data_IF_285749449685
#
_entry.id   IF_285749449685
#
_cell.length_a   1.000
_cell.length_b   1.000
_cell.length_c   1.000
_cell.angle_alpha   90.00
_cell.angle_beta   90.00
_cell.angle_gamma   90.00
#
_symmetry.space_group_name_H-M   'P 1'
#
loop_
_entity.id
_entity.type
_entity.pdbx_description
1 polymer ?
#
# COMPACT_ATOMS: atom_id res chain seq x y z
N UNK A 1 -47.88 38.93 29.87
CA UNK A 1 -46.29 38.56 30.10
C UNK A 1 -45.99 37.77 28.90
N UNK A 2 -45.41 38.30 28.16
CA UNK A 2 -44.89 37.85 26.77
C UNK A 2 -43.48 37.51 27.38
N UNK A 3 -43.26 35.79 27.19
CA UNK A 3 -41.38 35.79 27.66
C UNK A 3 -40.89 35.60 26.07
N UNK A 4 -40.21 36.05 25.89
CA UNK A 4 -39.03 36.10 24.62
C UNK A 4 -37.91 35.33 24.68
N UNK A 5 -38.49 34.28 23.81
CA UNK A 5 -37.26 33.14 24.12
C UNK A 5 -36.35 33.41 22.94
N UNK A 6 -34.88 33.62 23.55
CA UNK A 6 -33.93 34.20 22.79
C UNK A 6 -33.12 32.55 22.25
N UNK A 7 -33.58 32.52 21.12
CA UNK A 7 -32.79 31.13 20.24
C UNK A 7 -31.13 31.62 20.08
N UNK A 8 -30.44 30.81 20.93
CA UNK A 8 -28.76 30.95 20.46
C UNK A 8 -28.30 30.05 19.23
N UNK A 9 -28.12 30.79 18.27
CA UNK A 9 -27.68 29.67 16.88
C UNK A 9 -26.26 29.60 17.06
N UNK A 10 -25.68 28.45 17.50
CA UNK A 10 -24.03 28.28 17.66
C UNK A 10 -23.65 28.18 16.25
N UNK A 11 -23.03 29.38 16.01
CA UNK A 11 -22.32 28.83 14.16
C UNK A 11 -20.90 27.94 14.57
N UNK A 12 -21.33 26.64 13.89
CA UNK A 12 -19.86 26.36 13.60
C UNK A 12 -19.03 26.79 12.36
N UNK A 13 -18.16 27.22 12.71
CA UNK A 13 -16.84 28.26 12.09
C UNK A 13 -16.16 26.44 11.20
N UNK A 14 -16.65 26.14 10.43
CA UNK A 14 -15.47 25.22 9.92
C UNK A 14 -14.47 25.74 9.25
N UNK A 15 -13.62 25.25 9.84
CA UNK A 15 -11.94 25.41 9.70
C UNK A 15 -11.66 25.62 8.30
N UNK A 16 -11.80 25.94 7.34
CA UNK A 16 -10.77 25.37 6.39
C UNK A 16 -10.02 25.12 6.32
N UNK A 17 -9.53 23.86 5.89
CA UNK A 17 -8.26 22.52 5.81
C UNK A 17 -7.40 23.96 4.79
N UNK A 18 -6.34 24.11 5.24
CA UNK A 18 -5.12 24.75 4.61
C UNK A 18 -5.00 23.89 2.68
N UNK A 19 -5.03 24.71 1.57
CA UNK A 19 -4.58 23.64 1.03
C UNK A 19 -3.26 22.79 0.89
N UNK A 20 -2.60 21.79 0.41
CA UNK A 20 -1.62 21.08 0.59
C UNK A 20 -0.64 21.68 -0.18
N UNK A 21 0.57 22.47 0.94
CA UNK A 21 1.91 23.06 -0.11
C UNK A 21 2.08 21.82 -1.17
N UNK A 22 2.84 23.29 -2.21
CA UNK A 22 2.99 22.76 -3.40
C UNK A 22 4.00 21.72 -3.81
N UNK A 23 4.31 20.92 -4.37
CA UNK A 23 5.90 20.60 -4.26
C UNK A 23 7.06 21.06 -4.42
N UNK A 24 7.92 21.07 -4.07
CA UNK A 24 8.95 21.59 -3.99
C UNK A 24 10.03 21.05 -5.57
N UNK A 25 10.56 21.67 -6.00
CA UNK A 25 11.10 21.54 -7.07
C UNK A 25 11.96 20.56 -7.01
N UNK A 26 12.60 19.56 -6.07
CA UNK A 26 13.24 18.45 -5.21
C UNK A 26 12.27 17.53 -5.67
N UNK A 27 11.39 17.40 -4.87
CA UNK A 27 9.93 16.56 -5.45
C UNK A 27 9.74 16.29 -6.20
N UNK A 28 9.48 17.34 -7.29
CA UNK A 28 9.09 17.52 -8.96
C UNK A 28 10.59 16.34 -9.22
N UNK A 29 11.42 16.93 -9.08
CA UNK A 29 12.36 16.16 -10.14
C UNK A 29 12.35 14.19 -9.17
N UNK A 30 12.92 14.30 -8.37
CA UNK A 30 12.52 12.55 -7.58
C UNK A 30 11.34 12.01 -8.30
N UNK A 31 9.93 12.71 -8.36
CA UNK A 31 8.92 12.09 -8.71
C UNK A 31 9.61 11.52 -10.70
N UNK A 32 9.68 12.66 -11.06
CA UNK A 32 9.89 13.03 -12.61
C UNK A 32 10.98 11.46 -12.87
N UNK A 33 12.08 11.65 -12.24
CA UNK A 33 12.59 10.49 -12.46
C UNK A 33 12.39 9.20 -11.73
N UNK A 34 11.72 9.07 -10.75
CA UNK A 34 11.07 7.57 -9.86
C UNK A 34 9.91 7.28 -11.50
N UNK A 35 9.40 8.25 -11.86
CA UNK A 35 8.58 7.55 -13.60
C UNK A 35 8.84 7.13 -14.33
N UNK A 36 10.35 8.07 -14.90
CA UNK A 36 10.64 7.56 -15.82
C UNK A 36 11.34 6.41 -15.51
N UNK A 37 12.52 5.88 -14.55
CA UNK A 37 12.69 4.49 -13.77
C UNK A 37 11.77 3.43 -14.47
N UNK A 38 10.34 3.60 -13.70
CA UNK A 38 9.16 2.61 -13.93
C UNK A 38 8.81 2.23 -15.58
N UNK A 39 8.98 3.88 -16.31
CA UNK A 39 8.40 3.59 -17.28
C UNK A 39 9.74 2.83 -18.75
N UNK A 40 10.89 3.34 -18.57
CA UNK A 40 12.22 2.42 -19.02
C UNK A 40 11.96 0.91 -19.00
N UNK A 41 11.32 0.19 -18.02
CA UNK A 41 11.38 -1.14 -18.17
C UNK A 41 12.49 -1.68 -17.69
N UNK A 42 13.68 -0.82 -17.58
CA UNK A 42 15.29 -1.29 -17.18
C UNK A 42 15.44 -2.38 -15.96
N UNK A 43 15.65 -3.44 -16.37
CA UNK A 43 16.29 -4.19 -14.59
C UNK A 43 17.55 -3.70 -14.49
N UNK A 44 18.06 -3.15 -13.67
CA UNK A 44 18.94 -3.03 -12.78
C UNK A 44 20.02 -3.87 -11.75
N UNK A 45 21.26 -4.23 -12.18
CA UNK A 45 21.88 -5.18 -11.34
C UNK A 45 22.90 -4.60 -10.74
N UNK A 46 21.97 -4.63 -9.38
CA UNK A 46 22.61 -3.96 -8.02
C UNK A 46 23.07 -5.13 -7.25
N UNK A 47 24.69 -5.00 -7.13
CA UNK A 47 25.49 -5.12 -6.03
C UNK A 47 25.05 -4.48 -4.32
N UNK A 48 25.37 -5.24 -3.54
CA UNK A 48 24.57 -5.07 -2.48
C UNK A 48 26.00 -5.23 -1.64
N UNK A 49 26.61 -4.81 -0.88
CA UNK A 49 27.69 -5.15 0.44
C UNK A 49 27.33 -4.24 1.54
N UNK A 50 27.01 -5.52 2.32
CA UNK A 50 27.38 -5.09 4.32
C UNK A 50 28.44 -5.93 5.15
N UNK A 51 29.16 -4.95 5.78
CA UNK A 51 30.05 -5.22 6.81
C UNK A 51 29.81 -6.65 6.68
N UNK A 52 30.85 -6.94 7.44
CA UNK A 52 30.65 -8.65 8.50
C UNK A 52 29.55 -8.50 9.69
N UNK A 53 29.74 -7.51 10.57
CA UNK A 53 29.21 -7.07 11.70
C UNK A 53 28.05 -6.43 11.85
N UNK A 54 27.24 -6.18 10.68
CA UNK A 54 26.32 -5.60 10.01
C UNK A 54 25.80 -6.56 9.61
N UNK A 55 26.06 -7.99 9.50
CA UNK A 55 25.43 -9.29 8.39
C UNK A 55 25.42 -9.92 10.11
N UNK A 56 26.09 -10.06 11.06
CA UNK A 56 25.68 -10.91 12.16
C UNK A 56 24.63 -9.30 12.96
N UNK A 57 24.39 -8.46 12.93
CA UNK A 57 23.11 -7.80 13.11
C UNK A 57 21.58 -8.27 12.73
N UNK A 58 21.97 -8.32 11.22
CA UNK A 58 20.87 -8.81 10.76
C UNK A 58 20.58 -10.57 11.20
N UNK A 59 21.49 -11.31 11.63
CA UNK A 59 20.94 -12.54 11.49
C UNK A 59 20.68 -12.19 12.99
N UNK A 60 20.64 -11.94 13.90
CA UNK A 60 20.51 -11.72 15.50
C UNK A 60 19.04 -11.19 15.09
N UNK A 61 18.84 -9.71 14.61
CA UNK A 61 17.97 -8.81 14.61
C UNK A 61 17.19 -8.48 13.13
N UNK A 62 16.71 -9.24 12.14
CA UNK A 62 16.30 -9.62 11.03
C UNK A 62 15.81 -7.93 10.55
N UNK A 63 14.78 -7.09 11.36
CA UNK A 63 14.07 -6.05 11.19
C UNK A 63 15.10 -5.09 11.39
N UNK A 64 16.27 -4.94 11.98
CA UNK A 64 17.06 -4.05 12.57
C UNK A 64 18.04 -3.25 11.11
N UNK A 65 17.61 -1.80 10.40
CA UNK A 65 18.60 -1.85 9.91
C UNK A 65 19.76 -1.08 9.96
N UNK A 66 20.76 -1.75 9.42
CA UNK A 66 22.22 -1.74 9.20
C UNK A 66 22.07 -0.62 7.87
N UNK A 67 23.84 -0.72 7.84
CA UNK A 67 24.67 -0.19 6.82
C UNK A 67 24.53 -1.12 5.57
N UNK A 68 24.38 -0.43 4.70
CA UNK A 68 25.06 -1.15 3.61
C UNK A 68 25.66 0.26 2.30
N UNK A 69 26.50 -0.75 0.96
CA UNK A 69 26.64 -0.06 -0.33
C UNK A 69 25.75 -0.59 -1.06
N UNK A 70 25.26 0.21 -2.14
CA UNK A 70 24.61 -0.61 -3.30
C UNK A 70 25.41 0.23 -4.02
N UNK A 71 25.93 -0.87 -5.56
CA UNK A 71 26.58 0.08 -6.49
C UNK A 71 25.82 -0.76 -8.02
N UNK A 72 24.72 0.12 -9.10
CA UNK A 72 24.17 0.39 -9.75
C UNK A 72 24.50 0.55 -11.22
N UNK A 73 25.38 0.31 -11.97
CA UNK A 73 26.68 0.17 -13.02
C UNK A 73 27.46 0.68 -12.80
N UNK A 74 28.22 2.10 -12.48
CA UNK A 74 29.11 3.16 -12.31
C UNK A 74 28.83 4.07 -11.29
N UNK A 75 27.24 3.81 -10.72
CA UNK A 75 26.60 4.75 -9.62
C UNK A 75 27.28 3.93 -7.68
N UNK A 76 27.66 4.90 -7.49
CA UNK A 76 27.40 4.03 -5.69
C UNK A 76 26.68 4.47 -5.07
N UNK A 77 25.90 4.48 -4.19
CA UNK A 77 25.27 5.02 -3.18
C UNK A 77 26.10 4.13 -1.92
N UNK A 78 26.41 5.42 -1.20
CA UNK A 78 26.41 4.92 0.45
C UNK A 78 26.01 4.88 1.51
N UNK A 79 26.38 4.58 2.94
CA UNK A 79 25.12 4.49 3.86
C UNK A 79 23.46 4.36 3.43
N UNK A 80 23.42 3.40 2.39
CA UNK A 80 22.16 3.11 2.38
C UNK A 80 21.83 2.16 3.59
N UNK A 81 20.50 2.48 4.17
CA UNK A 81 19.93 1.36 5.46
C UNK A 81 19.44 0.29 4.51
N UNK A 82 19.41 -0.78 5.03
CA UNK A 82 19.04 -2.11 4.73
C UNK A 82 18.55 -2.89 6.00
N UNK A 83 17.15 -3.56 5.78
CA UNK A 83 17.02 -4.57 7.07
C UNK A 83 16.45 -5.77 5.95
N UNK A 84 16.33 -6.88 6.42
CA UNK A 84 15.21 -8.12 5.82
C UNK A 84 14.02 -8.10 5.81
N UNK A 85 13.42 -8.37 5.26
CA UNK A 85 11.84 -8.58 4.78
C UNK A 85 10.99 -9.87 4.77
N UNK A 86 9.71 -9.68 4.50
CA UNK A 86 9.23 -10.93 4.18
C UNK A 86 8.66 -11.45 5.50
N UNK A 87 7.44 -12.01 5.80
CA UNK A 87 6.47 -12.59 6.45
C UNK A 87 6.54 -14.26 6.23
N UNK A 88 5.44 -14.70 6.43
CA UNK A 88 4.65 -16.37 6.86
C UNK A 88 5.08 -16.61 5.29
N UNK A 89 5.85 -17.70 4.71
CA UNK A 89 5.86 -17.88 3.58
C UNK A 89 7.18 -17.44 2.79
N UNK A 90 7.12 -15.79 3.13
CA UNK A 90 8.12 -14.84 1.97
C UNK A 90 9.43 -14.74 2.41
N UNK A 91 9.88 -15.28 4.08
CA UNK A 91 10.92 -14.37 4.01
C UNK A 91 11.76 -15.77 4.85
N UNK A 92 12.59 -14.90 3.96
CA UNK A 92 14.63 -16.01 4.52
C UNK A 92 15.77 -15.25 4.62
N UNK A 93 15.99 -16.17 5.72
CA UNK A 93 18.03 -15.71 6.15
C UNK A 93 18.92 -14.39 5.33
N UNK A 94 19.48 -14.47 6.21
CA UNK A 94 20.65 -13.73 5.09
C UNK A 94 21.08 -14.23 4.37
N UNK A 95 21.61 -15.66 5.15
CA UNK A 95 22.47 -16.85 3.97
C UNK A 95 21.92 -17.25 3.11
N UNK A 96 19.96 -17.03 3.00
CA UNK A 96 19.57 -17.68 1.58
C UNK A 96 19.43 -16.84 0.68
N UNK A 97 18.26 -16.52 0.10
CA UNK A 97 17.70 -15.16 -0.64
C UNK A 97 16.55 -14.30 0.23
N UNK A 98 17.26 -13.55 0.90
CA UNK A 98 16.77 -12.66 1.59
C UNK A 98 16.01 -11.38 0.95
N UNK A 99 14.45 -11.07 1.09
CA UNK A 99 13.80 -9.91 0.85
C UNK A 99 14.70 -8.87 1.39
N UNK A 100 15.01 -7.63 0.56
CA UNK A 100 15.44 -6.48 1.78
C UNK A 100 14.20 -5.05 1.07
N UNK A 101 14.58 -4.59 2.59
CA UNK A 101 14.09 -3.08 2.49
C UNK A 101 15.08 -2.08 2.46
N UNK A 102 14.97 -1.30 1.32
CA UNK A 102 15.86 -0.14 1.58
C UNK A 102 15.54 1.01 1.68
N UNK A 103 16.35 1.72 2.52
CA UNK A 103 15.64 3.23 2.31
C UNK A 103 16.87 3.60 2.58
N UNK A 104 17.17 4.97 1.50
CA UNK A 104 18.00 5.40 1.19
C UNK A 104 18.75 6.72 2.00
N UNK A 105 17.55 7.42 2.35
CA UNK A 105 17.80 8.84 3.52
C UNK A 105 17.76 8.62 4.41
N UNK A 106 18.17 7.24 5.38
CA UNK A 106 17.73 6.93 6.59
C UNK A 106 18.94 7.31 7.66
N UNK A 107 20.46 7.05 6.84
CA UNK A 107 21.90 7.10 6.99
C UNK A 107 22.60 7.97 5.96
N UNK A 108 21.98 9.11 5.19
CA UNK A 108 22.70 9.86 4.68
C UNK A 108 21.22 10.61 3.85
N UNK A 109 21.46 11.72 4.60
CA UNK A 109 20.58 12.51 4.25
C UNK A 109 20.41 12.76 3.19
N UNK A 110 18.80 13.55 2.21
CA UNK A 110 18.57 13.43 0.55
C UNK A 110 19.05 12.66 -0.51
N UNK A 111 19.63 11.28 0.17
CA UNK A 111 20.03 10.44 -0.67
C UNK A 111 18.83 9.45 -1.53
N UNK A 112 18.88 9.71 -2.89
CA UNK A 112 17.74 8.78 -3.53
C UNK A 112 18.20 7.60 -4.41
N UNK A 113 17.51 6.59 -5.17
CA UNK A 113 17.90 5.98 -5.91
C UNK A 113 15.94 6.01 -6.78
N UNK A 114 17.04 6.52 -7.86
CA UNK A 114 16.07 6.61 -8.89
C UNK A 114 14.94 7.77 -8.44
N UNK A 115 15.16 8.62 -7.77
CA UNK A 115 14.36 9.41 -6.73
C UNK A 115 12.93 9.03 -5.83
N UNK A 116 13.60 7.53 -5.34
CA UNK A 116 12.87 6.86 -4.26
C UNK A 116 13.67 6.67 -3.34
N UNK A 117 13.13 7.17 -2.11
CA UNK A 117 13.75 7.37 -0.65
C UNK A 117 13.55 5.83 -0.05
N UNK A 118 12.58 4.91 -0.48
CA UNK A 118 12.56 4.07 -0.08
C UNK A 118 12.02 2.65 -1.01
N UNK A 119 12.67 1.40 -1.44
CA UNK A 119 12.06 0.06 -2.03
C UNK A 119 12.24 -0.97 -1.42
N UNK A 120 11.65 -1.61 -2.23
CA UNK A 120 11.95 -3.04 -1.80
C UNK A 120 12.48 -3.96 -2.67
N UNK A 121 13.13 -5.01 -2.49
CA UNK A 121 13.71 -5.98 -3.32
C UNK A 121 13.20 -7.56 -2.61
N UNK A 122 12.01 -7.64 -3.23
CA UNK A 122 11.24 -8.93 -2.95
C UNK A 122 11.79 -9.99 -3.56
N UNK A 123 12.02 -10.82 -2.88
CA UNK A 123 13.03 -12.62 -2.82
C UNK A 123 11.95 -13.46 -4.06
N UNK A 124 10.54 -13.25 -3.74
CA UNK A 124 10.06 -13.56 -5.24
C UNK A 124 9.55 -15.32 -4.30
N UNK A 125 9.56 -15.65 -2.92
CA UNK A 125 9.75 -17.40 -2.59
C UNK A 125 8.40 -17.71 -3.22
N UNK A 126 7.34 -16.92 -3.41
CA UNK A 126 5.94 -17.39 -3.39
C UNK A 126 5.32 -17.38 -4.63
N UNK A 127 6.24 -16.36 -5.69
CA UNK A 127 5.75 -16.32 -6.90
C UNK A 127 7.29 -16.83 -8.15
N UNK A 128 7.24 -17.88 -7.95
CA UNK A 128 8.88 -18.36 -8.87
C UNK A 128 8.41 -17.78 -10.89
N UNK A 129 7.23 -17.61 -11.28
CA UNK A 129 7.01 -16.42 -12.37
C UNK A 129 8.03 -15.28 -12.47
N UNK A 130 7.90 -14.10 -11.40
CA UNK A 130 8.28 -12.85 -11.17
C UNK A 130 7.27 -12.05 -11.74
N UNK A 131 6.46 -12.25 -12.15
CA UNK A 131 4.95 -11.60 -12.70
C UNK A 131 3.87 -11.36 -11.94
N UNK A 132 3.59 -11.79 -10.92
CA UNK A 132 2.52 -11.70 -10.47
C UNK A 132 1.98 -10.16 -9.60
N UNK A 133 2.98 -9.98 -9.07
CA UNK A 133 2.82 -8.29 -8.47
C UNK A 133 2.71 -7.36 -9.37
N UNK A 134 3.50 -7.61 -10.40
CA UNK A 134 3.65 -6.72 -12.09
C UNK A 134 2.19 -6.37 -12.41
N UNK A 135 1.85 -7.91 -12.78
CA UNK A 135 0.49 -7.70 -13.33
C UNK A 135 -0.72 -7.08 -12.87
N UNK A 136 -0.35 -7.86 -11.58
CA UNK A 136 -1.51 -7.26 -10.41
C UNK A 136 -1.34 -5.76 -10.67
N UNK A 137 -0.23 -5.01 -10.41
CA UNK A 137 0.05 -3.34 -10.38
C UNK A 137 -0.65 -2.84 -11.69
N UNK A 138 -0.58 -3.21 -13.02
CA UNK A 138 -1.00 -2.67 -13.90
C UNK A 138 -2.52 -2.86 -13.76
N UNK A 139 -3.37 -3.87 -13.19
CA UNK A 139 -4.79 -4.34 -12.73
C UNK A 139 -5.18 -3.33 -11.91
N UNK A 140 -4.35 -3.06 -11.00
CA UNK A 140 -4.70 -2.29 -10.15
C UNK A 140 -4.94 -0.42 -10.55
N UNK A 141 -3.71 -0.34 -11.62
CA UNK A 141 -3.56 1.28 -12.31
C UNK A 141 -4.98 0.66 -13.28
N UNK A 142 -5.59 0.02 -14.08
CA UNK A 142 -6.65 0.43 -14.93
C UNK A 142 -7.63 0.09 -14.31
N UNK A 143 -8.13 0.02 -13.28
CA UNK A 143 -9.23 -0.16 -11.87
C UNK A 143 -9.24 1.39 -11.58
N UNK A 144 -8.26 2.17 -11.18
CA UNK A 144 -8.10 3.66 -10.43
C UNK A 144 -7.68 2.96 -9.08
N UNK A 145 -7.03 1.84 -8.42
CA UNK A 145 -6.72 1.67 -7.41
C UNK A 145 -5.30 2.00 -6.72
N UNK A 146 -5.04 2.82 -5.91
CA UNK A 146 -3.91 2.54 -5.45
C UNK A 146 -2.98 1.86 -5.48
N UNK A 147 -2.26 1.27 -6.23
CA UNK A 147 -0.74 0.62 -5.96
C UNK A 147 0.28 0.96 -5.70
N UNK A 148 0.77 0.01 -5.61
CA UNK A 148 2.91 0.28 -5.64
C UNK A 148 3.03 -0.05 -7.19
N UNK A 149 4.13 0.47 -7.08
CA UNK A 149 4.52 0.47 -9.16
C UNK A 149 6.06 -0.69 -8.70
N UNK A 150 6.37 -1.51 -9.55
CA UNK A 150 6.66 -2.88 -9.27
C UNK A 150 7.55 -2.86 -11.07
N UNK A 151 9.27 -3.40 -10.67
CA UNK A 151 9.78 -3.49 -11.84
C UNK A 151 11.04 -4.88 -11.16
N UNK A 152 11.51 -5.26 -11.90
CA UNK A 152 12.92 -5.91 -11.57
C UNK A 152 14.32 -5.38 -11.13
N UNK A 153 14.70 -6.27 -10.76
CA UNK A 153 16.41 -6.23 -10.26
C UNK A 153 16.80 -7.40 -10.49
N UNK A 154 18.10 -7.51 -10.71
CA UNK A 154 19.05 -8.30 -10.65
C UNK A 154 20.29 -8.41 -8.95
N UNK A 155 20.10 -9.30 -8.30
CA UNK A 155 21.05 -8.46 -6.71
C UNK A 155 21.57 -9.62 -6.53
N UNK A 156 22.79 -8.92 -6.66
CA UNK A 156 24.18 -9.75 -6.06
C UNK A 156 24.76 -8.90 -4.54
N UNK A 157 24.99 -10.14 -3.59
CA UNK A 157 24.70 -9.55 -2.31
C UNK A 157 25.99 -10.29 -1.28
N UNK A 158 26.86 -9.70 -0.83
CA UNK A 158 28.33 -9.73 -0.84
C UNK A 158 28.81 -10.69 -1.36
N UNK A 159 29.06 -10.55 -3.09
CA UNK A 159 29.04 -11.18 -3.53
C UNK A 159 28.59 -12.95 -4.45
N UNK A 160 28.00 -12.88 -3.54
CA UNK A 160 26.63 -13.83 -3.45
C UNK A 160 25.68 -13.72 -4.78
N UNK A 161 25.61 -14.53 -6.07
CA UNK A 161 24.87 -13.69 -7.33
C UNK A 161 22.99 -14.68 -6.60
N UNK A 162 22.49 -13.16 -6.46
CA UNK A 162 21.00 -13.73 -5.60
C UNK A 162 20.17 -14.25 -6.86
N UNK A 163 20.14 -13.58 -8.10
CA UNK A 163 19.37 -13.58 -9.21
C UNK A 163 18.23 -12.81 -9.38
N UNK A 164 17.30 -12.81 -9.82
CA UNK A 164 16.09 -11.89 -10.01
C UNK A 164 15.37 -11.92 -8.83
N UNK A 165 14.85 -9.94 -8.30
CA UNK A 165 14.10 -9.77 -7.37
C UNK A 165 13.04 -9.21 -8.29
N UNK A 166 11.70 -8.63 -7.67
CA UNK A 166 10.90 -7.78 -7.70
C UNK A 166 11.59 -6.14 -7.04
N UNK A 167 11.40 -4.80 -7.59
CA UNK A 167 11.99 -3.72 -7.57
C UNK A 167 10.44 -3.50 -7.10
N UNK A 168 10.19 -3.06 -5.97
CA UNK A 168 8.79 -2.58 -5.60
C UNK A 168 8.80 -0.90 -4.58
N UNK A 169 7.92 0.01 -5.12
CA UNK A 169 8.22 1.26 -4.53
C UNK A 169 7.95 1.05 -3.43
N UNK A 170 8.28 2.11 -2.17
CA UNK A 170 8.12 2.22 -0.90
C UNK A 170 6.67 2.51 -0.80
N UNK A 171 5.86 2.21 0.52
CA UNK A 171 5.05 3.07 0.61
C UNK A 171 5.05 4.06 1.59
N UNK A 172 5.53 5.08 1.32
CA UNK A 172 6.07 6.53 1.77
C UNK A 172 5.18 7.50 1.08
N UNK A 173 5.41 8.31 1.51
CA UNK A 173 4.97 10.06 1.19
C UNK A 173 4.87 10.33 -0.21
N UNK A 174 6.05 9.67 -1.08
CA UNK A 174 5.87 9.95 -2.53
C UNK A 174 4.78 8.96 -3.04
N UNK A 175 4.88 7.79 -2.81
CA UNK A 175 3.34 7.02 -2.86
C UNK A 175 2.52 7.63 -2.91
N UNK A 176 2.00 8.37 -1.49
CA UNK A 176 0.77 9.24 -0.85
C UNK A 176 0.92 10.15 -1.90
N UNK A 177 1.96 11.08 -2.72
CA UNK A 177 1.81 12.11 -3.31
C UNK A 177 1.40 11.69 -5.22
N UNK A 178 1.77 10.90 -5.41
CA UNK A 178 1.21 9.77 -6.51
C UNK A 178 -0.18 10.00 -6.92
N UNK A 179 -0.82 9.52 -5.23
CA UNK A 179 -2.00 9.16 -5.59
C UNK A 179 -3.08 9.99 -4.98
N UNK A 180 -2.73 10.80 -3.79
CA UNK A 180 -3.61 12.16 -3.20
C UNK A 180 -2.66 13.35 -2.95
N UNK A 181 -3.71 14.18 -2.85
CA UNK A 181 -3.34 15.50 -3.12
C UNK A 181 -2.34 15.93 -2.15
N UNK A 182 -3.00 15.14 -1.05
CA UNK A 182 -1.94 15.30 0.44
C UNK A 182 -1.00 14.18 0.80
N UNK A 183 -0.20 14.17 1.36
CA UNK A 183 0.83 13.39 1.93
C UNK A 183 0.74 13.28 3.41
N UNK A 184 0.10 14.42 4.31
CA UNK A 184 -0.07 14.39 5.41
C UNK A 184 -1.24 14.01 6.34
N UNK A 185 -1.86 12.60 5.86
CA UNK A 185 -2.85 12.16 6.59
C UNK A 185 -2.43 11.05 7.00
N UNK A 186 -2.80 10.37 8.31
CA UNK A 186 -2.74 8.92 8.54
C UNK A 186 -2.58 7.53 7.92
N UNK A 187 -1.30 7.22 7.59
CA UNK A 187 -1.02 6.15 6.80
C UNK A 187 -0.77 5.13 7.85
N UNK A 188 -1.60 3.74 7.79
CA UNK A 188 -1.41 2.70 8.57
C UNK A 188 -1.02 1.81 7.55
N UNK A 189 -0.09 0.62 8.41
CA UNK A 189 0.06 -0.93 7.88
C UNK A 189 -0.64 -1.55 8.16
N UNK A 190 -1.52 -2.45 7.80
CA UNK A 190 -2.19 -3.60 8.21
C UNK A 190 -1.98 -4.78 8.99
N UNK A 191 -0.52 -4.88 9.37
CA UNK A 191 0.40 -5.98 9.89
C UNK A 191 -0.30 -7.25 9.57
N UNK A 192 0.54 -8.34 9.83
CA UNK A 192 -0.26 -9.85 9.59
C UNK A 192 -1.43 -10.27 10.19
N UNK A 193 -1.97 -10.47 9.35
CA UNK A 193 -3.67 -11.23 9.76
C UNK A 193 -4.30 -9.97 11.11
N UNK A 194 -4.22 -8.95 10.91
CA UNK A 194 -4.81 -7.75 11.60
C UNK A 194 -6.35 -7.51 10.65
N UNK A 195 -7.18 -7.25 11.17
CA UNK A 195 -8.31 -6.31 10.83
C UNK A 195 -8.38 -5.13 11.15
N UNK A 196 -9.02 -3.57 10.56
CA UNK A 196 -9.32 -2.31 10.96
C UNK A 196 -9.49 -2.16 12.30
N UNK A 197 -10.29 -3.59 12.75
CA UNK A 197 -10.57 -3.06 14.40
C UNK A 197 -9.01 -3.30 15.37
N UNK A 198 -8.47 -4.07 15.15
CA UNK A 198 -7.13 -4.06 15.68
C UNK A 198 -5.82 -3.18 15.47
N UNK A 199 -4.50 -3.04 16.83
CA UNK A 199 -4.03 -2.18 16.61
C UNK A 199 -3.35 -2.02 15.13
N UNK A 200 -3.62 -1.66 14.22
CA UNK A 200 -2.70 -1.09 13.27
C UNK A 200 -1.50 0.20 13.32
N UNK A 201 -0.43 -0.18 12.98
CA UNK A 201 0.98 0.42 12.75
C UNK A 201 1.19 1.43 11.94
N UNK A 202 0.82 3.11 12.38
CA UNK A 202 1.11 4.57 11.86
C UNK A 202 2.59 4.06 11.28
N UNK A 203 2.53 4.36 9.76
CA UNK A 203 3.74 4.44 9.37
C UNK A 203 4.14 6.04 8.65
N UNK A 204 2.95 6.89 8.63
CA UNK A 204 3.06 8.39 8.30
C UNK A 204 3.66 9.44 9.03
N UNK A 205 3.78 8.88 10.60
CA UNK A 205 4.28 9.82 11.32
C UNK A 205 5.04 8.99 12.52
N UNK A 206 5.53 9.59 13.23
CA UNK A 206 6.73 8.67 14.61
C UNK A 206 6.37 9.57 15.66
N UNK A 207 4.66 10.12 15.76
CA UNK A 207 4.19 10.89 16.67
C UNK A 207 3.05 9.64 16.90
N UNK A 208 3.28 9.22 17.93
CA UNK A 208 1.90 7.89 18.47
C UNK A 208 0.37 8.58 18.91
N UNK A 209 -0.33 8.39 17.64
CA UNK A 209 -1.86 8.72 17.51
C UNK A 209 -2.64 8.22 18.20
N UNK A 210 -2.38 8.03 19.78
CA UNK A 210 -3.30 7.36 20.41
C UNK A 210 -4.76 7.61 20.42
N UNK A 211 -5.51 8.15 19.46
CA UNK A 211 -7.25 7.61 19.34
C UNK A 211 -7.52 7.13 18.57
N UNK A 212 -6.98 7.07 17.25
CA UNK A 212 -7.56 6.39 15.74
C UNK A 212 -9.00 6.91 15.35
N UNK A 213 -9.59 7.69 15.66
CA UNK A 213 -10.54 8.38 15.64
C UNK A 213 -11.31 8.02 14.29
N UNK A 214 -10.42 8.04 13.28
CA UNK A 214 -10.38 7.59 11.50
C UNK A 214 -10.62 6.29 11.70
N UNK A 215 -10.21 5.40 12.34
CA UNK A 215 -10.25 3.72 11.94
C UNK A 215 -11.37 3.59 13.57
N UNK A 216 -11.83 4.17 13.94
CA UNK A 216 -12.47 4.08 14.74
C UNK A 216 -13.70 4.17 14.75
N UNK A 217 -13.91 5.47 13.86
CA UNK A 217 -15.10 5.89 12.85
C UNK A 217 -15.55 4.78 12.06
N UNK A 218 -14.78 4.34 11.38
CA UNK A 218 -14.86 3.13 10.35
C UNK A 218 -15.10 1.92 11.00
N UNK A 219 -14.54 1.48 12.26
CA UNK A 219 -15.29 0.43 13.08
C UNK A 219 -16.54 0.79 12.63
N UNK A 220 -16.99 1.42 13.95
CA UNK A 220 -18.55 1.78 14.67
C UNK A 220 -19.45 1.83 13.18
N UNK A 221 -19.07 2.39 11.83
CA UNK A 221 -19.68 2.45 11.31
C UNK A 221 -20.10 0.96 10.12
N UNK A 222 -18.74 0.04 10.20
CA UNK A 222 -19.25 -1.44 9.61
C UNK A 222 -19.91 -2.30 10.62
N UNK A 223 -19.75 -1.89 12.19
CA UNK A 223 -20.77 -2.59 13.36
C UNK A 223 -22.29 -2.07 13.18
N UNK A 224 -22.62 -1.04 12.33
CA UNK A 224 -24.16 -0.44 12.41
C UNK A 224 -25.01 -1.34 12.22
N UNK A 225 -25.70 -1.94 13.34
CA UNK A 225 -26.90 -2.84 12.81
C UNK A 225 -28.07 -2.79 11.83
N UNK A 226 -28.76 -1.58 11.73
CA UNK A 226 -29.36 -1.49 10.66
C UNK A 226 -28.25 -1.11 8.89
N UNK A 227 -28.97 -1.78 8.42
CA UNK A 227 -27.70 -2.15 6.74
C UNK A 227 -27.94 -0.63 5.85
N UNK A 228 -29.20 0.05 6.29
CA UNK A 228 -29.25 1.41 5.11
C UNK A 228 -28.81 2.77 6.04
N UNK A 229 -28.35 2.55 7.38
CA UNK A 229 -27.78 3.39 7.82
C UNK A 229 -26.39 3.31 7.99
N UNK A 230 -26.17 1.70 7.98
CA UNK A 230 -24.45 1.24 7.46
C UNK A 230 -23.93 1.71 6.68
N UNK A 231 -24.88 1.76 5.65
CA UNK A 231 -24.40 1.61 3.82
C UNK A 231 -24.35 3.32 4.10
N UNK A 232 -25.04 3.85 4.42
CA UNK A 232 -24.90 5.39 4.67
C UNK A 232 -23.41 6.23 5.30
N UNK A 233 -22.98 5.48 6.40
CA UNK A 233 -21.89 5.94 7.48
C UNK A 233 -20.89 5.55 6.89
N UNK A 234 -20.53 3.81 6.14
CA UNK A 234 -19.51 4.01 5.41
C UNK A 234 -19.38 4.41 4.04
N UNK A 235 -20.39 5.17 3.09
CA UNK A 235 -20.67 6.05 2.11
C UNK A 235 -19.70 7.42 2.49
N UNK A 236 -20.02 8.07 3.94
CA UNK A 236 -19.50 9.12 4.67
C UNK A 236 -18.22 8.63 4.90
N UNK A 237 -17.58 7.64 5.09
CA UNK A 237 -16.07 7.47 5.64
C UNK A 237 -15.13 6.96 4.27
N UNK A 238 -15.70 6.17 3.53
CA UNK A 238 -14.37 5.81 2.77
C UNK A 238 -14.76 6.34 1.55
N UNK A 239 -13.95 6.24 0.64
CA UNK A 239 -13.75 6.84 -0.99
C UNK A 239 -14.69 5.41 -1.95
N UNK A 240 -15.87 4.95 -1.34
CA UNK A 240 -16.41 4.16 -1.63
C UNK A 240 -16.18 3.64 -3.31
N UNK A 241 -16.43 4.09 -4.13
CA UNK A 241 -15.72 3.68 -5.46
C UNK A 241 -14.51 3.23 -5.71
N UNK A 242 -13.52 3.77 -4.60
CA UNK A 242 -11.99 3.19 -4.91
C UNK A 242 -12.20 2.14 -4.29
N UNK A 243 -12.94 2.13 -2.54
CA UNK A 243 -13.19 0.51 -2.20
C UNK A 243 -13.80 -0.78 -2.77
N UNK A 244 -14.73 -0.14 -3.47
CA UNK A 244 -15.58 -1.05 -4.31
C UNK A 244 -14.53 -1.92 -5.71
N UNK A 245 -14.18 -0.91 -5.99
CA UNK A 245 -12.99 -1.22 -7.00
C UNK A 245 -11.79 -2.40 -6.22
N UNK A 246 -11.42 -2.18 -5.53
CA UNK A 246 -10.38 -2.67 -4.72
C UNK A 246 -10.99 -4.00 -4.19
N UNK A 247 -12.26 -4.37 -4.11
CA UNK A 247 -13.08 -5.23 -3.76
C UNK A 247 -13.40 -6.37 -4.94
N UNK A 248 -13.69 -5.32 -6.09
CA UNK A 248 -13.36 -5.88 -7.60
C UNK A 248 -12.11 -6.75 -7.89
N UNK A 249 -10.62 -6.05 -7.85
CA UNK A 249 -9.81 -6.56 -8.74
C UNK A 249 -8.87 -7.26 -7.83
N UNK A 250 -9.34 -7.20 -6.39
CA UNK A 250 -8.68 -8.31 -5.75
C UNK A 250 -9.24 -10.24 -5.61
N UNK A 251 -10.67 -9.68 -5.77
CA UNK A 251 -11.65 -11.17 -6.32
C UNK A 251 -11.58 -11.38 -7.68
N UNK A 252 -10.90 -10.18 -8.78
CA UNK A 252 -10.98 -10.74 -9.94
C UNK A 252 -9.81 -11.48 -10.37
N UNK A 253 -8.37 -10.91 -10.05
CA UNK A 253 -7.02 -11.63 -9.36
C UNK A 253 -7.25 -12.97 -8.61
N UNK A 254 -7.80 -12.92 -7.52
CA UNK A 254 -7.85 -14.46 -6.77
C UNK A 254 -6.89 -14.11 -5.84
N UNK A 255 -6.86 -12.84 -5.58
CA UNK A 255 -6.09 -12.39 -4.21
C UNK A 255 -6.53 -13.07 -2.77
N UNK A 256 -6.75 -14.14 -2.65
CA UNK A 256 -7.24 -15.04 -1.58
C UNK A 256 -6.84 -14.40 -0.13
N UNK A 257 -5.22 -14.49 -0.15
CA UNK A 257 -4.57 -12.99 1.33
C UNK A 257 -4.68 -11.93 1.29
N UNK A 258 -5.52 -10.96 0.36
CA UNK A 258 -5.81 -9.77 0.22
C UNK A 258 -6.92 -9.59 1.31
N UNK A 259 -7.08 -8.40 1.48
CA UNK A 259 -8.03 -7.89 2.60
C UNK A 259 -9.65 -8.34 2.43
N UNK A 260 -10.13 -8.09 0.87
CA UNK A 260 -11.58 -9.07 1.48
C UNK A 260 -11.67 -10.51 2.13
N UNK A 261 -11.01 -11.43 1.36
CA UNK A 261 -11.11 -12.34 1.69
C UNK A 261 -10.26 -12.95 3.52
N UNK A 262 -9.39 -12.21 3.39
CA UNK A 262 -8.63 -12.52 4.62
C UNK A 262 -8.29 -10.89 4.65
N UNK A 263 -8.30 -10.48 6.09
CA UNK A 263 -7.54 -9.15 6.68
C UNK A 263 -5.91 -9.37 6.52
N UNK A 264 -5.43 -9.43 5.07
CA UNK A 264 -3.85 -9.56 5.15
C UNK A 264 -3.68 -8.51 4.04
N UNK A 265 -2.30 -8.23 3.65
CA UNK A 265 -1.24 -7.27 2.73
C UNK A 265 -2.26 -6.44 2.21
N UNK A 266 -3.02 -5.38 3.21
CA UNK A 266 -3.66 -3.75 3.01
C UNK A 266 -2.65 -2.52 3.93
N UNK A 267 -2.93 -1.70 3.48
CA UNK A 267 -2.58 -0.46 4.26
C UNK A 267 -4.20 0.53 4.27
N UNK A 268 -4.23 1.35 5.07
CA UNK A 268 -4.95 2.30 5.08
C UNK A 268 -4.66 3.46 5.16
N UNK A 269 -4.93 4.64 4.46
CA UNK A 269 -5.09 5.77 4.41
C UNK A 269 -5.99 6.48 4.75
N UNK A 270 -6.10 7.50 5.51
CA UNK A 270 -6.95 8.80 5.65
C UNK A 270 -6.69 9.95 4.82
N UNK A 271 -7.30 10.36 4.23
CA UNK A 271 -6.77 11.51 3.18
C UNK A 271 -7.57 12.71 3.76
N UNK A 272 -6.70 13.72 4.39
CA UNK A 272 -7.24 14.55 4.99
C UNK A 272 -7.69 15.65 4.23
N UNK A 273 -7.56 15.90 3.28
CA UNK A 273 -8.21 16.70 1.73
C UNK A 273 -9.85 16.22 1.35
N UNK A 274 -10.08 15.23 1.47
CA UNK A 274 -11.62 14.53 1.06
C UNK A 274 -11.90 14.37 2.71
N UNK A 275 -11.23 14.17 3.60
CA UNK A 275 -11.95 13.37 4.74
C UNK A 275 -12.78 12.16 4.56
N UNK A 276 -11.80 11.24 3.63
CA UNK A 276 -12.50 10.16 2.87
C UNK A 276 -11.18 9.04 3.47
N UNK A 277 -11.49 7.38 3.96
CA UNK A 277 -10.29 6.91 4.20
C UNK A 277 -10.54 5.47 2.65
N UNK A 278 -8.68 5.42 2.16
CA UNK A 278 -8.75 4.25 1.50
C UNK A 278 -8.16 2.82 1.93
N UNK A 279 -8.69 2.21 1.25
CA UNK A 279 -7.70 0.95 1.56
C UNK A 279 -6.72 0.40 0.18
N UNK A 280 -5.75 0.22 0.72
CA UNK A 280 -4.88 -0.14 -0.55
C UNK A 280 -4.20 -1.28 -0.27
N UNK A 281 -4.16 -2.22 -1.34
CA UNK A 281 -3.03 -3.21 -1.63
C UNK A 281 -1.87 -3.52 -1.10
N UNK A 282 -1.26 -4.77 -1.03
CA UNK A 282 0.34 -4.35 -0.60
C UNK A 282 1.47 -5.34 -1.19
N UNK A 283 0.40 -6.63 -1.48
CA UNK A 283 1.26 -7.68 -1.28
C UNK A 283 0.54 -8.66 -2.17
N UNK A 284 0.76 -8.89 -3.46
CA UNK A 284 -0.02 -9.28 -4.72
C UNK A 284 0.69 -10.82 -5.31
N UNK A 285 1.80 -11.19 -4.53
CA UNK A 285 2.68 -12.54 -4.51
C UNK A 285 2.02 -13.95 -5.03
N UNK A 286 0.41 -14.09 -4.45
CA UNK A 286 -0.24 -15.62 -4.37
C UNK A 286 -1.39 -15.24 -5.03
N UNK A 287 -1.41 -14.63 -6.59
CA UNK A 287 -2.77 -14.31 -7.40
C UNK A 287 -2.94 -15.28 -8.24
N UNK A 288 -3.77 -15.52 -8.59
CA UNK A 288 -4.84 -16.21 -9.90
C UNK A 288 -4.71 -17.70 -9.30
N UNK A 289 -4.97 -18.24 -8.06
CA UNK A 289 -4.68 -19.22 -7.49
C UNK A 289 -5.73 -20.25 -7.88
N UNK A 290 -6.85 -20.03 -8.21
CA UNK A 290 -8.22 -20.43 -8.18
C UNK A 290 -8.79 -19.86 -9.71
N UNK A 291 -8.51 -20.87 -10.67
CA UNK A 291 -8.96 -20.36 -12.20
C UNK A 291 -10.87 -20.35 -12.19
N UNK A 292 -11.36 -21.60 -11.34
CA UNK A 292 -12.78 -21.82 -11.07
C UNK A 292 -13.18 -20.54 -10.00
N UNK A 293 -12.48 -19.95 -9.36
CA UNK A 293 -12.61 -19.49 -8.50
C UNK A 293 -14.53 -17.74 -8.45
N UNK A 294 -15.34 -18.37 -7.77
CA UNK A 294 -16.24 -17.22 -7.65
C UNK A 294 -16.19 -15.57 -7.63
N UNK A 295 -16.69 -15.16 -8.70
CA UNK A 295 -16.67 -13.75 -8.14
C UNK A 295 -16.93 -12.75 -7.13
N UNK A 296 -17.68 -13.93 -6.26
CA UNK A 296 -18.22 -13.10 -4.82
C UNK A 296 -17.81 -13.82 -3.87
N UNK A 297 -16.16 -14.23 -3.45
CA UNK A 297 -16.26 -14.98 -2.57
C UNK A 297 -16.50 -14.74 -1.32
N UNK A 298 -16.26 -15.38 -0.02
CA UNK A 298 -16.65 -14.74 1.36
C UNK A 298 -16.28 -13.78 1.87
N UNK A 299 -16.75 -12.52 2.26
CA UNK A 299 -16.08 -11.52 2.37
C UNK A 299 -15.67 -11.50 4.09
N UNK A 300 -14.54 -11.70 4.22
CA UNK A 300 -14.04 -11.99 5.70
C UNK A 300 -13.18 -10.52 6.36
N UNK A 301 -12.84 -9.41 5.66
CA UNK A 301 -12.18 -8.25 6.48
C UNK A 301 -13.79 -7.61 6.58
N UNK A 302 -13.56 -6.92 7.84
CA UNK A 302 -14.87 -6.55 8.42
C UNK A 302 -15.51 -5.26 7.73
N UNK A 303 -14.85 -4.58 7.04
CA UNK A 303 -15.28 -3.12 6.03
C UNK A 303 -15.92 -3.99 4.90
N UNK A 304 -15.17 -4.77 4.16
CA UNK A 304 -15.62 -5.44 2.94
C UNK A 304 -16.85 -6.23 3.49
N UNK A 305 -17.37 -7.17 4.37
CA UNK A 305 -18.49 -8.03 5.06
C UNK A 305 -19.31 -6.92 5.10
N UNK A 306 -19.14 -6.13 5.55
CA UNK A 306 -19.91 -5.01 6.58
C UNK A 306 -20.38 -4.52 5.12
N UNK A 307 -20.04 -3.62 4.12
CA UNK A 307 -20.62 -3.63 2.72
C UNK A 307 -21.23 -4.10 2.10
N UNK A 308 -20.80 -5.57 2.18
CA UNK A 308 -21.07 -6.30 0.89
C UNK A 308 -22.81 -7.15 1.58
N UNK A 309 -23.06 -7.46 2.60
CA UNK A 309 -24.25 -7.33 3.75
C UNK A 309 -25.41 -6.30 3.47
N UNK A 310 -24.99 -5.01 2.96
CA UNK A 310 -26.06 -4.66 2.45
C UNK A 310 -26.17 -4.39 1.16
N UNK A 311 -27.79 -4.07 0.80
CA UNK A 311 -28.44 -4.47 -0.82
C UNK A 311 -27.72 -3.12 -2.21
N UNK A 312 -27.51 -2.12 -1.33
CA UNK A 312 -26.70 -1.44 -2.40
C UNK A 312 -25.07 -1.15 -2.03
N UNK A 313 -24.53 -2.06 -1.26
CA UNK A 313 -23.09 -2.32 -1.21
C UNK A 313 -22.76 -3.33 -2.54
N UNK A 314 -23.65 -4.69 -2.27
CA UNK A 314 -24.14 -5.71 -3.27
C UNK A 314 -24.21 -5.32 -4.67
N UNK A 315 -24.82 -4.20 -4.98
CA UNK A 315 -25.74 -3.97 -6.27
C UNK A 315 -24.12 -2.87 -7.31
N UNK A 316 -23.75 -2.41 -5.99
CA UNK A 316 -22.37 -0.97 -6.29
C UNK A 316 -21.11 -2.24 -6.93
N UNK A 317 -20.84 -3.50 -6.14
CA UNK A 317 -19.88 -4.00 -6.31
C UNK A 317 -20.40 -5.25 -7.89
N UNK A 318 -21.29 -5.90 -7.63
CA UNK A 318 -21.93 -6.45 -8.80
C UNK A 318 -21.65 -4.95 -10.68
N UNK A 319 -22.55 -3.90 -10.26
CA UNK A 319 -21.90 -2.98 -11.04
C UNK A 319 -20.94 -2.84 -11.66
N UNK A 320 -19.93 -2.46 -10.91
CA UNK A 320 -18.52 -2.30 -10.69
C UNK A 320 -17.83 -3.46 -11.22
N UNK A 321 -18.19 -4.45 -10.96
CA UNK A 321 -17.30 -5.65 -11.56
C UNK A 321 -17.79 -5.95 -13.25
N UNK A 322 -19.13 -5.81 -13.63
CA UNK A 322 -19.48 -5.90 -14.71
C UNK A 322 -18.69 -4.52 -15.79
N UNK A 323 -18.63 -3.29 -15.23
CA UNK A 323 -18.39 -2.49 -15.60
C UNK A 323 -16.81 -2.76 -15.95
N UNK A 324 -15.56 -3.36 -15.03
CA UNK A 324 -14.60 -3.97 -15.34
C UNK A 324 -14.11 -4.56 -16.40
N UNK A 325 -15.13 -5.68 -16.31
CA UNK A 325 -15.46 -7.26 -17.56
C UNK A 325 -15.22 -6.48 -19.05
N UNK A 326 -16.16 -4.94 -19.01
CA UNK A 326 -16.61 -4.99 -19.86
C UNK A 326 -14.93 -3.77 -20.39
N UNK A 327 -14.76 -2.79 -19.89
CA UNK A 327 -13.85 -1.82 -20.22
C UNK A 327 -12.54 -1.94 -19.62
N UNK A 328 -12.18 -2.89 -18.71
CA UNK A 328 -10.48 -2.64 -18.45
C UNK A 328 -9.97 -4.41 -18.31
N UNK A 329 -11.19 -5.45 -18.87
CA UNK A 329 -10.37 -6.71 -19.16
C UNK A 329 -10.47 -6.93 -20.88
N UNK A 330 -9.75 -6.81 -21.28
CA UNK A 330 -9.45 -6.80 -22.87
C UNK A 330 -8.47 -7.77 -23.30
N UNK A 331 -8.62 -8.90 -23.30
CA UNK A 331 -8.34 -10.20 -24.07
C UNK A 331 -6.91 -10.11 -25.31
N UNK A 332 -7.34 -8.98 -25.71
CA UNK A 332 -6.14 -8.37 -26.93
C UNK A 332 -5.29 -7.70 -26.92
N UNK A 333 -5.51 -7.14 -25.45
CA UNK A 333 -4.61 -6.41 -24.84
C UNK A 333 -3.35 -6.80 -23.74
N UNK A 334 -3.57 -7.90 -23.58
CA UNK A 334 -2.55 -9.28 -22.96
C UNK A 334 -1.50 -9.62 -24.05
#
# INVERSE_FOLDING_TARGET
MFRIATGFVLGLAAAAAAAPPALTETQKKHAAETDAFFAEGKIPALTITIAPKDVESLRREPRKYVKATIKDGDTTYTDVAVHLRGSAGSFRGFDDKPGLTVNMDKFADDLVYKGMDKFHLANSAQDPSFLSELICGEICKAAGVPAARISHAVVTLNGKKLGMFYLKEGYDKNFLRRHFKSANGNFYDGGFLRDIDQPLELISSKKDVSDRKDLTALVNAAREPDKAKRFQLLTQLLDLDQFVSLLVVENFMWDWDGYPMKPNNYRVYHDPDKDKIYIVPSGMDQMFADLNGTVAPGFNGLVARALMETPEGKKKYIDRYRDFMKNNYKLDDL
#
